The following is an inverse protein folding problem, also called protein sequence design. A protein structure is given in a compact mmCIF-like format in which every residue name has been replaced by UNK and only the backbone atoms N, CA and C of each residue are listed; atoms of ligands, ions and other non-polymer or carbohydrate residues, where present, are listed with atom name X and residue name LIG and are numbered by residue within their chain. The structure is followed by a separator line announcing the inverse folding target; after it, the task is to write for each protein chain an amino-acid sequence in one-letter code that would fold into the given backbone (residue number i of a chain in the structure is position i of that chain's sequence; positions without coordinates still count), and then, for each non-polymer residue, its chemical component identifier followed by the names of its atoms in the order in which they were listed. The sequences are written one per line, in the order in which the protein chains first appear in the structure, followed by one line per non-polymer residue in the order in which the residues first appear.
data_IF_925013161183
#
_entry.id   IF_925013161183
#
_cell.length_a   1.000
_cell.length_b   1.000
_cell.length_c   1.000
_cell.angle_alpha   90.00
_cell.angle_beta   90.00
_cell.angle_gamma   90.00
#
_symmetry.space_group_name_H-M   'P 1'
#
loop_
_entity.id
_entity.type
_entity.pdbx_description
1 polymer ?
#
# COMPACT_ATOMS: atom_id res chain seq x y z
N UNK A 1 -4.31 -10.65 16.73
CA UNK A 1 -4.39 -12.06 16.00
C UNK A 1 -5.39 -11.95 14.48
N UNK A 2 -5.02 -12.34 13.70
CA UNK A 2 -6.22 -11.83 12.50
C UNK A 2 -6.01 -13.29 11.74
N UNK A 3 -7.13 -13.96 11.08
CA UNK A 3 -7.16 -14.73 10.07
C UNK A 3 -7.24 -14.21 8.50
N UNK A 4 -6.08 -14.14 7.43
CA UNK A 4 -6.44 -12.94 6.09
C UNK A 4 -5.67 -14.20 5.09
N UNK A 5 -6.37 -14.04 3.92
CA UNK A 5 -5.92 -14.28 2.68
C UNK A 5 -4.28 -14.06 2.48
N UNK A 6 -3.80 -14.66 1.86
CA UNK A 6 -2.53 -14.68 0.70
C UNK A 6 -2.54 -12.92 0.52
N UNK A 7 -3.46 -12.65 -0.35
CA UNK A 7 -3.45 -10.96 -0.78
C UNK A 7 -3.73 -10.00 0.08
N UNK A 8 -3.92 -10.57 1.32
CA UNK A 8 -4.82 -9.51 2.99
C UNK A 8 -3.28 -9.72 3.76
N UNK A 9 -2.64 -10.64 3.05
CA UNK A 9 -0.99 -10.71 4.20
C UNK A 9 0.20 -9.88 3.07
N UNK A 10 0.01 -9.66 2.08
CA UNK A 10 1.04 -9.35 1.19
C UNK A 10 1.62 -8.14 1.81
N UNK A 11 2.87 -8.03 1.44
CA UNK A 11 3.63 -6.69 1.91
C UNK A 11 3.70 -6.48 3.38
N UNK A 12 3.20 -7.34 4.30
CA UNK A 12 2.87 -6.62 5.75
C UNK A 12 3.42 -7.92 6.76
N UNK A 13 3.90 -9.33 5.96
CA UNK A 13 4.32 -10.15 7.11
C UNK A 13 6.21 -10.23 7.02
N UNK A 14 6.73 -9.50 5.91
CA UNK A 14 8.13 -10.04 5.59
C UNK A 14 8.67 -10.97 6.19
N UNK A 15 9.68 -11.26 7.05
CA UNK A 15 10.45 -12.21 7.33
C UNK A 15 9.86 -12.57 8.93
N UNK A 16 8.87 -12.63 9.18
CA UNK A 16 8.20 -12.46 10.28
C UNK A 16 7.41 -13.71 10.17
N UNK A 17 6.77 -14.14 11.70
CA UNK A 17 6.03 -15.30 11.99
C UNK A 17 4.52 -14.12 12.09
N UNK A 18 3.49 -14.26 11.19
CA UNK A 18 1.84 -14.19 10.82
C UNK A 18 1.36 -13.74 12.41
N UNK A 19 0.80 -13.04 12.69
CA UNK A 19 0.58 -12.85 13.69
C UNK A 19 -1.21 -13.64 13.42
N UNK A 20 -1.66 -15.00 13.34
CA UNK A 20 -2.60 -15.60 13.41
C UNK A 20 -2.03 -16.52 12.11
N UNK A 21 -3.32 -16.54 11.22
CA UNK A 21 -3.08 -17.38 10.02
C UNK A 21 -3.44 -17.02 8.81
N UNK A 22 -2.68 -17.24 7.96
CA UNK A 22 -2.81 -16.75 6.23
C UNK A 22 -3.76 -18.39 5.62
N UNK A 23 -4.87 -18.08 5.28
CA UNK A 23 -5.44 -19.43 3.86
C UNK A 23 -6.20 -18.78 3.30
N UNK A 24 -6.15 -19.10 1.88
CA UNK A 24 -7.24 -18.35 0.86
C UNK A 24 -8.36 -19.89 1.26
N UNK A 25 -8.55 -20.73 1.52
CA UNK A 25 -9.85 -21.36 1.85
C UNK A 25 -10.80 -21.38 2.87
N UNK A 26 -12.02 -21.17 2.71
CA UNK A 26 -13.45 -20.59 3.23
C UNK A 26 -13.18 -21.40 4.05
N UNK A 27 -13.35 -22.64 3.98
CA UNK A 27 -13.72 -23.73 5.27
C UNK A 27 -12.24 -23.51 6.43
N UNK A 28 -10.94 -23.63 6.00
CA UNK A 28 -9.95 -23.79 6.82
C UNK A 28 -10.06 -22.30 7.15
N UNK A 29 -10.60 -20.74 6.58
CA UNK A 29 -10.53 -19.80 7.28
C UNK A 29 -11.51 -19.86 8.47
N UNK A 30 -12.59 -20.68 8.60
CA UNK A 30 -13.67 -20.69 9.73
C UNK A 30 -12.97 -21.55 10.52
N UNK A 31 -12.29 -22.54 10.27
CA UNK A 31 -11.53 -23.51 11.62
C UNK A 31 -10.68 -22.71 12.37
N UNK A 32 -9.54 -21.98 11.50
CA UNK A 32 -8.64 -21.20 11.95
C UNK A 32 -9.00 -19.59 12.86
N UNK A 33 -10.11 -19.34 12.33
CA UNK A 33 -10.87 -18.37 13.07
C UNK A 33 -11.34 -18.82 14.09
N UNK A 34 -12.19 -19.57 14.62
CA UNK A 34 -12.77 -20.33 15.68
C UNK A 34 -11.36 -21.11 16.84
N UNK A 35 -10.01 -21.31 16.31
CA UNK A 35 -8.75 -21.91 16.23
C UNK A 35 -8.25 -20.55 17.14
N UNK A 36 -7.87 -19.70 16.48
CA UNK A 36 -7.62 -18.22 17.53
C UNK A 36 -8.44 -17.97 18.26
N UNK A 37 -9.70 -18.01 18.48
CA UNK A 37 -10.80 -17.64 19.31
C UNK A 37 -10.81 -18.54 20.81
N UNK A 38 -10.89 -19.77 20.68
CA UNK A 38 -10.47 -20.69 21.67
C UNK A 38 -9.37 -20.70 22.10
N UNK A 39 -8.57 -20.86 21.80
CA UNK A 39 -6.53 -21.36 22.17
C UNK A 39 -6.27 -19.60 22.73
N UNK A 40 -6.19 -19.66 24.05
CA UNK A 40 -5.60 -18.48 24.32
C UNK A 40 -4.08 -18.73 24.44
N UNK A 41 -2.82 -19.97 24.03
CA UNK A 41 -1.95 -19.22 24.18
C UNK A 41 -1.23 -18.97 22.52
N UNK A 42 -2.20 -20.17 22.07
CA UNK A 42 -1.83 -19.37 20.79
C UNK A 42 -2.16 -18.22 20.30
N UNK A 43 -3.59 -17.58 20.75
CA UNK A 43 -3.82 -16.03 20.62
C UNK A 43 -2.72 -14.79 21.07
N UNK A 44 -2.34 -15.42 22.26
CA UNK A 44 -1.01 -14.22 22.78
C UNK A 44 0.45 -14.30 22.11
N UNK A 45 0.42 -15.98 21.77
CA UNK A 45 1.62 -15.75 20.49
C UNK A 45 1.57 -15.32 19.21
N UNK A 46 0.37 -15.10 18.77
CA UNK A 46 0.01 -14.06 17.94
C UNK A 46 -0.56 -12.76 17.97
N UNK A 47 -0.56 -12.58 18.91
CA UNK A 47 -0.45 -11.32 19.26
C UNK A 47 0.98 -10.61 19.51
N UNK A 48 2.06 -11.22 20.06
CA UNK A 48 3.43 -10.80 20.23
C UNK A 48 3.96 -10.98 18.64
N UNK A 49 3.75 -11.66 17.83
CA UNK A 49 4.40 -11.76 16.56
C UNK A 49 3.37 -10.48 15.74
N UNK A 50 2.42 -10.39 15.98
CA UNK A 50 1.98 -8.84 15.40
C UNK A 50 2.33 -7.62 16.26
N UNK A 51 3.09 -7.59 16.93
CA UNK A 51 3.44 -6.10 17.63
C UNK A 51 4.88 -6.47 17.15
N UNK A 52 5.67 -7.71 17.09
CA UNK A 52 6.73 -8.03 16.76
C UNK A 52 6.61 -7.29 15.10
N UNK A 53 5.79 -7.61 14.31
CA UNK A 53 5.85 -6.92 12.77
C UNK A 53 5.49 -5.63 12.72
N UNK A 54 4.89 -4.83 13.70
CA UNK A 54 4.29 -3.32 13.67
C UNK A 54 5.86 -2.60 14.18
N UNK A 55 6.39 -3.15 15.27
CA UNK A 55 7.70 -2.66 15.74
C UNK A 55 8.52 -2.36 14.50
N UNK A 56 9.31 -3.63 14.33
CA UNK A 56 9.92 -3.56 13.07
C UNK A 56 9.67 -3.44 11.57
N UNK A 57 8.79 -3.25 11.40
CA UNK A 57 8.59 -2.58 9.64
C UNK A 57 7.48 -1.56 9.86
N UNK A 58 6.75 -1.43 10.69
CA UNK A 58 5.60 0.17 10.83
C UNK A 58 6.19 0.94 11.51
N UNK A 59 7.11 1.20 12.71
CA UNK A 59 7.37 2.43 12.90
C UNK A 59 7.61 3.60 12.89
N UNK A 60 6.96 4.24 12.91
CA UNK A 60 7.06 6.06 12.07
C UNK A 60 8.68 5.82 12.37
N UNK A 61 9.63 5.71 13.39
CA UNK A 61 10.94 6.19 13.55
C UNK A 61 11.44 5.50 12.93
N UNK A 62 11.41 4.30 12.33
CA UNK A 62 11.82 3.65 10.70
C UNK A 62 11.84 4.31 9.70
N UNK A 63 10.65 5.05 9.55
CA UNK A 63 10.57 6.00 7.84
C UNK A 63 10.66 7.80 8.05
N UNK A 64 10.54 7.94 9.23
CA UNK A 64 10.32 9.42 8.93
C UNK A 64 11.51 10.34 9.20
N UNK A 65 12.89 9.83 9.09
CA UNK A 65 14.08 10.91 9.15
C UNK A 65 14.58 10.68 7.62
N UNK A 66 14.29 9.48 7.12
CA UNK A 66 14.49 9.64 5.99
C UNK A 66 13.09 9.88 4.80
N UNK A 67 12.37 10.25 5.26
CA UNK A 67 11.24 10.27 4.49
C UNK A 67 11.02 12.03 4.69
N UNK A 68 11.76 12.71 5.75
CA UNK A 68 11.57 14.04 5.93
C UNK A 68 12.63 14.48 5.05
N UNK A 69 14.19 13.91 5.39
CA UNK A 69 15.49 14.23 4.81
C UNK A 69 15.17 14.30 2.87
N UNK A 70 14.35 13.26 2.34
CA UNK A 70 13.83 13.22 1.10
C UNK A 70 13.06 14.59 0.62
N UNK A 71 11.79 14.99 1.48
CA UNK A 71 11.17 16.29 1.43
C UNK A 71 12.03 17.05 1.33
N UNK A 72 12.76 17.46 2.18
CA UNK A 72 14.07 18.46 2.16
C UNK A 72 14.70 18.74 1.49
N UNK A 73 15.55 17.54 0.60
CA UNK A 73 16.11 17.56 -0.69
C UNK A 73 15.57 17.54 -2.19
N UNK A 74 14.52 17.44 -1.68
CA UNK A 74 13.54 17.57 -3.04
C UNK A 74 12.76 18.85 -2.89
N UNK A 75 12.68 19.40 -1.90
CA UNK A 75 12.32 21.51 -1.89
C UNK A 75 13.40 22.08 -2.39
N UNK A 76 14.32 21.76 -1.46
CA UNK A 76 16.03 22.71 -1.84
C UNK A 76 16.04 22.57 -3.43
N UNK A 77 15.97 21.84 -3.95
CA UNK A 77 16.71 21.32 -5.58
C UNK A 77 15.51 20.99 -6.53
N UNK A 78 14.34 22.02 -6.04
CA UNK A 78 12.96 21.77 -6.86
C UNK A 78 12.95 22.01 -8.16
N UNK A 79 13.24 23.12 -8.53
CA UNK A 79 13.73 23.11 -10.22
C UNK A 79 14.62 22.30 -10.71
N UNK A 80 15.71 21.94 -10.37
CA UNK A 80 16.09 20.66 -10.93
C UNK A 80 15.73 19.67 -11.28
N UNK A 81 15.27 19.05 -9.74
CA UNK A 81 13.98 17.93 -9.55
C UNK A 81 12.88 17.87 -11.09
N UNK A 82 12.55 19.19 -11.18
CA UNK A 82 11.33 18.81 -12.36
C UNK A 82 11.50 19.05 -13.28
N UNK A 83 12.94 19.72 -13.60
CA UNK A 83 13.82 19.81 -15.23
C UNK A 83 13.87 18.09 -15.09
N UNK A 84 14.40 17.70 -14.35
CA UNK A 84 14.44 15.82 -14.16
C UNK A 84 13.48 14.95 -14.85
N UNK A 85 12.12 15.40 -14.51
CA UNK A 85 11.09 14.64 -14.63
C UNK A 85 10.20 14.89 -16.53
N UNK A 86 10.89 15.69 -17.48
CA UNK A 86 10.79 16.12 -18.79
C UNK A 86 9.68 15.29 -19.21
N UNK A 87 9.98 13.67 -19.10
CA UNK A 87 8.83 13.13 -20.10
C UNK A 87 7.68 13.15 -19.27
N UNK A 88 7.54 12.71 -17.76
CA UNK A 88 6.27 13.55 -17.07
C UNK A 88 5.79 14.68 -17.45
N UNK A 89 6.10 15.83 -17.54
CA UNK A 89 5.39 16.82 -18.24
C UNK A 89 5.06 16.72 -19.07
N UNK A 90 5.53 15.77 -20.24
CA UNK A 90 5.14 15.79 -21.29
C UNK A 90 3.92 14.99 -21.15
N UNK A 91 4.03 14.00 -21.14
CA UNK A 91 3.07 13.11 -20.73
C UNK A 91 1.35 13.60 -19.82
N UNK A 92 1.57 14.73 -18.74
CA UNK A 92 0.99 15.54 -18.21
C UNK A 92 0.27 16.16 -19.48
N UNK A 93 1.16 16.80 -20.21
CA UNK A 93 0.13 17.78 -20.91
C UNK A 93 -0.18 16.93 -22.18
N UNK A 94 0.09 16.23 -22.69
CA UNK A 94 -0.43 15.26 -23.65
C UNK A 94 -1.64 14.75 -22.80
N UNK A 95 -2.28 14.29 -21.65
CA UNK A 95 -2.99 13.69 -20.99
C UNK A 95 -4.07 15.03 -20.93
N UNK A 96 -4.13 15.44 -20.86
CA UNK A 96 -5.10 16.82 -20.52
C UNK A 96 -5.39 17.47 -22.16
N UNK A 97 -4.78 17.95 -23.01
CA UNK A 97 -4.82 17.48 -24.44
C UNK A 97 -5.93 16.78 -25.06
N UNK A 98 -5.34 15.03 -24.84
CA UNK A 98 -6.28 14.37 -25.07
C UNK A 98 -8.06 14.13 -24.40
N UNK A 99 -7.54 14.38 -23.18
CA UNK A 99 -9.17 14.92 -22.28
C UNK A 99 -9.68 15.45 -23.10
N UNK A 100 -9.52 17.27 -23.81
CA UNK A 100 -9.76 18.30 -24.42
C UNK A 100 -10.26 17.92 -25.66
N UNK A 101 -9.84 16.89 -26.35
CA UNK A 101 -9.79 17.14 -27.90
C UNK A 101 -10.80 16.15 -28.15
N UNK A 102 -10.97 14.93 -27.19
CA UNK A 102 -12.37 13.81 -26.70
C UNK A 102 -13.66 14.42 -26.29
N UNK A 103 -13.50 15.37 -25.35
CA UNK A 103 -14.95 16.15 -24.76
C UNK A 103 -15.20 17.11 -26.27
N UNK A 104 -14.46 17.58 -27.19
CA UNK A 104 -14.96 18.10 -28.36
C UNK A 104 -15.39 17.68 -29.40
N UNK A 105 -14.90 16.11 -29.33
CA UNK A 105 -15.55 15.33 -30.60
C UNK A 105 -16.36 14.68 -30.02
N UNK A 106 -16.98 14.38 -28.90
CA UNK A 106 -18.04 13.87 -28.13
C UNK A 106 -19.25 15.17 -28.86
N UNK A 107 -19.26 16.45 -28.07
CA UNK A 107 -19.85 17.46 -28.57
C UNK A 107 -20.35 17.53 -29.89
N UNK A 108 -19.69 17.15 -30.77
CA UNK A 108 -19.90 17.76 -32.27
C UNK A 108 -20.40 16.37 -32.81
N UNK A 109 -19.74 15.38 -32.12
CA UNK A 109 -20.60 14.19 -32.95
C UNK A 109 -22.30 14.26 -32.02
N UNK A 110 -22.39 14.84 -31.03
CA UNK A 110 -23.93 14.66 -30.82
C UNK A 110 -24.77 16.05 -31.31
N UNK A 111 -24.03 16.82 -32.02
CA UNK A 111 -24.81 17.82 -32.60
C UNK A 111 -25.84 17.27 -33.93
N UNK A 112 -26.66 16.93 -33.33
CA UNK A 112 -28.08 15.59 -34.63
C UNK A 112 -28.95 16.98 -34.30
#
# INVERSE_FOLDING_TARGET
PNVTSAVGAEAMQGNHDWNGFITDNETEFVEKAVLLYQDENFWRKSQENGFKIIKNRFKKELFEPHFIHKIQEISENLESHRNQNFLGQILQHHTLQSTKYLSKWIEEKNKK
#
